data_IF_566872878209
#
_entry.id   IF_566872878209
#
_cell.length_a   1.000
_cell.length_b   1.000
_cell.length_c   1.000
_cell.angle_alpha   90.00
_cell.angle_beta   90.00
_cell.angle_gamma   90.00
#
_symmetry.space_group_name_H-M   'P 1'
#
loop_
_entity.id
_entity.type
_entity.pdbx_description
1 polymer ?
#
# COMPACT_ATOMS: atom_id res chain seq x y z
N UNK A 1 -11.05 7.30 20.40
CA UNK A 1 -11.02 6.10 20.04
C UNK A 1 -12.11 4.82 19.62
N UNK A 2 -12.87 4.48 18.60
CA UNK A 2 -13.70 3.63 18.16
C UNK A 2 -13.07 2.39 18.38
N UNK A 3 -13.90 1.19 18.68
CA UNK A 3 -13.81 -0.14 18.59
C UNK A 3 -12.90 -0.63 16.86
N UNK A 4 -13.56 -0.03 16.13
CA UNK A 4 -12.83 0.04 14.38
C UNK A 4 -11.83 0.02 13.93
N UNK A 5 -10.85 1.61 15.11
CA UNK A 5 -10.24 2.28 14.70
C UNK A 5 -9.26 1.37 15.68
N UNK A 6 -9.07 0.72 17.09
CA UNK A 6 -8.69 0.03 17.94
C UNK A 6 -8.11 -1.57 16.73
N UNK A 7 -9.30 -1.88 16.66
CA UNK A 7 -9.17 -2.92 15.51
C UNK A 7 -8.12 -3.01 14.12
N UNK A 8 -8.01 -2.04 13.49
CA UNK A 8 -7.26 -1.37 12.87
C UNK A 8 -6.23 -1.26 12.93
N UNK A 9 -5.58 -0.43 14.26
CA UNK A 9 -4.57 -0.45 14.53
C UNK A 9 -3.79 -1.59 14.89
N UNK A 10 -4.20 -2.52 15.58
CA UNK A 10 -3.92 -3.76 15.93
C UNK A 10 -3.02 -4.62 14.74
N UNK A 11 -4.07 -4.23 13.61
CA UNK A 11 -3.99 -4.60 12.03
C UNK A 11 -2.28 -4.09 11.74
N UNK A 12 -2.04 -2.98 11.61
CA UNK A 12 -1.60 -1.89 11.54
C UNK A 12 0.36 -2.35 12.35
N UNK A 13 -0.36 -2.70 13.44
CA UNK A 13 0.72 -2.90 14.33
C UNK A 13 1.54 -4.42 14.37
N UNK A 14 1.33 -5.03 13.62
CA UNK A 14 1.31 -6.22 13.63
C UNK A 14 1.05 -7.33 11.63
N UNK A 15 0.81 -6.19 10.80
CA UNK A 15 0.61 -6.39 9.74
C UNK A 15 1.39 -7.74 9.06
N UNK A 16 1.81 -8.81 9.53
CA UNK A 16 2.20 -10.19 9.14
C UNK A 16 1.50 -11.05 9.66
N UNK A 17 0.28 -10.80 11.03
CA UNK A 17 0.19 -11.37 11.30
C UNK A 17 -1.81 -11.98 10.72
N UNK A 18 -2.10 -12.56 10.52
CA UNK A 18 -3.83 -12.83 10.15
C UNK A 18 -4.41 -12.77 11.24
N UNK A 19 -4.50 -12.89 12.01
CA UNK A 19 -4.91 -12.92 13.52
C UNK A 19 -5.96 -11.65 13.87
N UNK A 20 -5.43 -10.25 13.96
CA UNK A 20 -6.42 -9.47 13.83
C UNK A 20 -6.99 -9.14 12.75
N UNK A 21 -6.34 -9.70 11.23
CA UNK A 21 -7.32 -9.16 10.08
C UNK A 21 -8.55 -10.28 10.57
N UNK A 22 -8.47 -11.78 10.87
CA UNK A 22 -9.42 -12.35 11.25
C UNK A 22 -10.90 -11.72 12.38
N UNK A 23 -10.05 -11.28 13.41
CA UNK A 23 -10.68 -10.48 14.18
C UNK A 23 -11.67 -9.34 13.92
N UNK A 24 -10.94 -8.86 13.15
CA UNK A 24 -11.60 -7.54 12.28
C UNK A 24 -12.81 -8.07 11.79
N UNK A 25 -12.91 -9.38 10.86
CA UNK A 25 -13.53 -10.01 9.83
C UNK A 25 -14.70 -10.45 10.89
N UNK A 26 -14.65 -11.25 12.18
CA UNK A 26 -15.77 -11.45 12.99
C UNK A 26 -16.28 -10.22 13.16
N UNK A 27 -15.73 -9.14 14.10
CA UNK A 27 -16.54 -7.70 14.32
C UNK A 27 -17.58 -7.19 13.08
N UNK A 28 -16.91 -7.59 11.78
CA UNK A 28 -17.91 -7.01 10.64
C UNK A 28 -18.98 -8.22 10.05
N UNK A 29 -18.71 -8.91 10.41
CA UNK A 29 -19.65 -10.25 10.26
C UNK A 29 -21.27 -9.34 11.76
N UNK A 30 -20.68 -9.69 12.61
CA UNK A 30 -21.46 -8.98 13.60
C UNK A 30 -22.06 -7.85 13.38
N UNK A 31 -21.56 -7.10 12.45
CA UNK A 31 -22.37 -6.03 12.46
C UNK A 31 -23.18 -5.93 11.11
N UNK A 32 -23.54 -7.08 10.33
CA UNK A 32 -23.81 -7.35 8.99
C UNK A 32 -23.43 -7.09 7.62
N UNK A 33 -21.85 -6.63 7.81
CA UNK A 33 -20.83 -6.41 7.13
C UNK A 33 -20.27 -7.90 6.00
N UNK A 34 -21.57 -8.68 6.04
CA UNK A 34 -20.75 -10.05 5.84
C UNK A 34 -19.93 -10.49 4.32
N UNK A 35 -20.55 -9.30 3.39
CA UNK A 35 -19.45 -10.04 2.35
C UNK A 35 -18.12 -9.30 2.58
N UNK A 36 -17.54 -8.19 3.28
CA UNK A 36 -16.31 -7.63 3.15
C UNK A 36 -15.43 -8.98 4.62
N UNK A 37 -16.54 -9.42 5.44
CA UNK A 37 -15.79 -10.39 6.56
C UNK A 37 -15.44 -11.86 5.10
N UNK A 38 -16.07 -11.97 4.59
CA UNK A 38 -16.05 -13.23 3.59
C UNK A 38 -15.01 -12.86 2.65
N UNK A 39 -14.69 -11.48 2.21
CA UNK A 39 -14.10 -11.50 2.03
C UNK A 39 -12.16 -11.35 2.10
N UNK A 40 -12.08 -10.75 3.43
CA UNK A 40 -10.73 -10.86 3.76
C UNK A 40 -10.33 -12.09 3.93
N UNK A 41 -11.71 -13.19 4.65
CA UNK A 41 -10.90 -14.55 5.31
C UNK A 41 -10.83 -15.32 3.75
N UNK A 42 -11.59 -14.98 2.85
CA UNK A 42 -10.63 -15.49 1.03
C UNK A 42 -9.65 -15.27 0.71
N UNK A 43 -9.02 -13.53 0.79
CA UNK A 43 -7.83 -13.00 0.56
C UNK A 43 -6.53 -13.99 1.57
N UNK A 44 -7.12 -14.14 2.68
CA UNK A 44 -6.15 -14.89 3.84
C UNK A 44 -5.80 -16.31 3.47
N UNK A 45 -6.70 -16.95 2.96
CA UNK A 45 -7.06 -18.15 2.37
C UNK A 45 -5.91 -18.35 0.86
N UNK A 46 -6.62 -17.63 0.13
CA UNK A 46 -5.62 -17.47 -1.19
C UNK A 46 -4.13 -17.13 -0.50
N UNK A 47 -3.62 -16.74 0.04
CA UNK A 47 -2.39 -15.33 0.62
C UNK A 47 -1.35 -17.03 1.13
N UNK A 48 -2.14 -17.34 1.92
CA UNK A 48 -1.44 -19.29 2.56
C UNK A 48 -0.84 -19.68 2.10
N UNK A 49 -1.47 -19.98 0.58
CA UNK A 49 -1.65 -20.83 -0.33
C UNK A 49 -1.99 -22.40 0.13
N UNK A 50 -2.13 -22.61 1.71
CA UNK A 50 -3.03 -23.89 1.89
C UNK A 50 -4.40 -24.05 1.18
N UNK A 51 -4.28 -25.31 0.06
CA UNK A 51 -5.02 -25.81 -0.40
C UNK A 51 -5.04 -26.14 -1.52
N UNK A 52 -5.79 -27.27 -2.19
CA UNK A 52 -5.96 -28.28 -3.46
C UNK A 52 -5.96 -26.83 -4.76
N UNK A 53 -5.67 -27.57 -6.02
CA UNK A 53 -6.24 -26.60 -7.12
C UNK A 53 -7.61 -26.18 -7.43
N UNK A 54 -8.56 -27.14 -6.65
CA UNK A 54 -9.99 -27.07 -6.72
C UNK A 54 -10.37 -25.76 -6.46
N UNK A 55 -9.88 -26.02 -4.75
CA UNK A 55 -10.31 -25.10 -3.57
C UNK A 55 -9.49 -23.80 -4.17
N UNK A 56 -8.28 -23.56 -4.64
CA UNK A 56 -8.02 -22.43 -4.69
C UNK A 56 -8.38 -21.47 -6.23
N UNK A 57 -9.45 -22.10 -7.37
CA UNK A 57 -9.99 -21.88 -8.12
C UNK A 57 -11.29 -21.20 -7.43
N UNK A 58 -12.17 -22.03 -6.83
CA UNK A 58 -12.74 -21.70 -6.45
C UNK A 58 -13.19 -20.01 -5.30
N UNK A 59 -11.71 -20.06 -4.24
CA UNK A 59 -11.75 -19.13 -3.85
C UNK A 59 -11.27 -17.93 -4.72
N UNK A 60 -10.51 -17.94 -5.69
CA UNK A 60 -10.39 -17.09 -6.78
C UNK A 60 -11.00 -16.45 -7.19
N UNK A 61 -12.50 -17.37 -8.03
CA UNK A 61 -13.71 -17.12 -8.26
C UNK A 61 -14.57 -16.26 -6.88
N UNK A 62 -14.60 -16.83 -6.06
CA UNK A 62 -15.54 -15.88 -4.83
C UNK A 62 -14.48 -14.46 -4.46
N UNK A 63 -13.50 -13.97 -4.06
CA UNK A 63 -12.79 -13.32 -4.71
C UNK A 63 -13.26 -12.31 -5.44
N UNK A 64 -13.40 -12.81 -6.79
CA UNK A 64 -13.19 -11.88 -7.97
C UNK A 64 -15.19 -11.56 -8.20
N UNK A 65 -16.12 -12.19 -7.57
CA UNK A 65 -17.22 -11.87 -7.66
C UNK A 65 -17.62 -10.79 -6.05
N UNK A 66 -16.92 -11.04 -4.95
CA UNK A 66 -17.22 -10.17 -3.85
C UNK A 66 -16.36 -8.90 -4.57
N UNK A 67 -15.71 -8.71 -5.25
CA UNK A 67 -14.87 -7.12 -5.74
C UNK A 67 -15.31 -6.73 -6.73
N UNK A 68 -16.03 -7.76 -7.63
CA UNK A 68 -17.23 -6.99 -8.80
C UNK A 68 -18.00 -6.26 -8.17
N UNK A 69 -18.64 -6.71 -7.44
CA UNK A 69 -20.01 -6.07 -5.96
C UNK A 69 -19.89 -5.00 -5.11
N UNK A 70 -18.82 -5.06 -4.70
CA UNK A 70 -18.54 -4.44 -3.99
C UNK A 70 -17.37 -3.51 -3.42
N UNK A 71 -16.28 -3.74 -4.42
CA UNK A 71 -14.94 -2.58 -4.48
C UNK A 71 -15.38 -1.39 -4.60
N UNK A 72 -16.11 -0.92 -5.09
CA UNK A 72 -16.12 0.84 -4.73
C UNK A 72 -16.99 0.96 -3.86
N UNK A 73 -17.92 0.51 -3.01
CA UNK A 73 -18.35 0.22 -1.68
C UNK A 73 -17.58 0.22 -0.94
N UNK A 74 -16.42 -0.81 -0.64
CA UNK A 74 -15.08 -0.65 0.17
C UNK A 74 -14.70 0.53 -0.02
N UNK A 75 -13.82 0.81 -1.08
CA UNK A 75 -13.13 2.08 -0.85
C UNK A 75 -13.70 3.39 -1.06
N UNK A 76 -14.55 3.85 -0.69
CA UNK A 76 -15.82 4.86 -1.02
C UNK A 76 -14.93 5.50 0.50
N UNK A 77 -14.77 5.10 1.44
CA UNK A 77 -14.39 6.09 3.01
C UNK A 77 -12.63 6.30 2.21
N UNK A 78 -12.06 5.92 1.99
CA UNK A 78 -10.54 6.07 1.34
C UNK A 78 -11.08 6.85 0.35
N UNK A 79 -11.44 7.21 -0.64
CA UNK A 79 -12.17 8.14 -1.87
C UNK A 79 -12.29 9.07 -0.96
N UNK A 80 -12.84 9.59 0.09
CA UNK A 80 -13.63 10.66 0.89
C UNK A 80 -12.47 11.10 1.50
N UNK A 81 -11.10 10.97 1.87
CA UNK A 81 -10.15 11.20 2.27
C UNK A 81 -9.52 11.86 1.25
N UNK A 82 -9.30 11.41 -0.03
CA UNK A 82 -8.66 11.69 -0.91
C UNK A 82 -9.15 12.80 -1.37
N UNK A 83 -10.20 13.11 -1.08
CA UNK A 83 -11.05 13.98 -1.81
C UNK A 83 -10.63 14.59 -3.50
N UNK A 84 -10.32 13.83 -4.15
CA UNK A 84 -9.24 13.76 -5.50
C UNK A 84 -10.77 14.17 -6.75
N UNK A 85 -10.36 14.85 -7.46
CA UNK A 85 -11.41 14.46 -8.96
C UNK A 85 -10.64 13.11 -9.51
N UNK A 86 -12.08 12.63 -10.40
CA UNK A 86 -12.01 11.32 -11.00
C UNK A 86 -10.14 11.91 -11.83
N UNK A 87 -9.94 10.57 -12.21
CA UNK A 87 -8.67 10.27 -12.99
C UNK A 87 -7.19 10.63 -12.35
N UNK A 88 -7.25 11.59 -11.11
CA UNK A 88 -5.96 11.93 -10.42
C UNK A 88 -5.62 10.84 -9.38
N UNK A 89 -5.93 10.36 -8.88
CA UNK A 89 -5.53 8.30 -8.46
C UNK A 89 -5.21 7.69 -9.57
N UNK A 90 -4.14 7.02 -9.74
CA UNK A 90 -3.66 5.71 -10.09
C UNK A 90 -4.42 4.35 -9.97
N UNK A 91 -4.97 4.12 -8.93
CA UNK A 91 -5.80 2.73 -8.54
C UNK A 91 -4.71 2.41 -6.89
N UNK A 92 -5.86 1.54 -6.49
CA UNK A 92 -5.39 0.85 -5.29
C UNK A 92 -5.18 -0.94 -5.52
N UNK A 93 -4.81 -1.36 -4.97
CA UNK A 93 -5.13 -3.02 -4.92
C UNK A 93 -5.06 -3.66 -3.41
N UNK A 94 -6.55 -4.40 -3.62
CA UNK A 94 -6.67 -5.21 -2.27
C UNK A 94 -5.48 -6.07 -1.92
N UNK A 95 -5.08 -6.16 -0.54
CA UNK A 95 -3.88 -7.47 0.01
C UNK A 95 -4.46 -7.62 1.43
N UNK A 96 -4.56 -9.64 1.39
CA UNK A 96 -4.96 -9.67 2.84
C UNK A 96 -6.86 -8.93 3.60
N UNK A 97 -7.45 -8.65 2.35
CA UNK A 97 -8.46 -7.67 2.76
C UNK A 97 -8.97 -6.62 3.00
N UNK A 98 -7.42 -5.59 3.02
CA UNK A 98 -7.43 -4.25 2.85
C UNK A 98 -6.57 -3.62 1.58
N UNK A 99 -7.18 -2.22 1.62
CA UNK A 99 -6.89 -1.67 0.15
C UNK A 99 -4.99 -0.82 0.84
N UNK A 100 -4.07 -1.95 0.61
CA UNK A 100 -3.24 -1.95 1.20
C UNK A 100 -1.69 -1.52 0.24
N UNK A 101 -2.08 -1.58 -0.97
CA UNK A 101 -0.98 -0.70 -2.06
C UNK A 101 -1.86 0.55 -2.93
N UNK A 102 -1.55 1.62 -2.69
CA UNK A 102 -1.70 3.08 -3.87
C UNK A 102 -0.62 3.62 -4.99
N UNK A 103 -1.38 4.04 -5.83
CA UNK A 103 -0.67 4.66 -6.96
C UNK A 103 -1.04 6.29 -6.17
N UNK A 104 -0.33 7.11 -6.08
CA UNK A 104 -0.95 7.99 -5.57
C UNK A 104 0.65 9.12 -6.31
N UNK A 105 0.13 10.44 -6.81
CA UNK A 105 1.61 11.08 -6.68
C UNK A 105 2.28 11.52 -5.41
N UNK A 106 3.56 12.23 -5.15
CA UNK A 106 3.95 12.90 -4.30
C UNK A 106 3.20 13.67 -3.21
N UNK A 107 2.68 14.83 -3.82
CA UNK A 107 2.21 16.28 -3.54
C UNK A 107 1.04 15.52 -2.65
N UNK A 108 0.14 14.20 -3.58
CA UNK A 108 -1.17 13.97 -2.82
C UNK A 108 -0.72 13.32 -1.46
N UNK A 109 0.13 12.38 -1.81
CA UNK A 109 1.01 11.71 -0.24
C UNK A 109 0.87 12.63 0.42
N UNK A 110 1.75 13.70 0.68
CA UNK A 110 1.97 14.86 1.64
C UNK A 110 0.92 15.10 2.00
N UNK A 111 -0.37 15.49 1.55
CA UNK A 111 -1.46 16.16 2.01
C UNK A 111 -2.41 15.09 2.99
N UNK A 112 -2.23 13.84 2.14
CA UNK A 112 -3.26 13.25 2.38
C UNK A 112 -3.26 12.03 3.09
N UNK A 113 -1.89 11.54 3.41
CA UNK A 113 -0.93 9.76 3.29
C UNK A 113 -1.36 9.93 4.95
N UNK A 114 -1.26 10.93 5.89
CA UNK A 114 -1.41 10.61 7.53
C UNK A 114 -3.22 10.26 7.25
N UNK A 115 -3.78 10.67 6.70
CA UNK A 115 -5.34 10.59 7.09
C UNK A 115 -5.92 9.50 6.31
N UNK A 116 -5.21 8.87 5.16
CA UNK A 116 -5.39 7.59 3.86
C UNK A 116 -4.73 6.66 5.21
N UNK A 117 -3.31 6.47 5.85
CA UNK A 117 -3.11 5.65 6.87
C UNK A 117 -3.66 5.36 8.01
N UNK A 118 -4.29 6.50 8.73
CA UNK A 118 -5.15 6.64 9.60
C UNK A 118 -6.39 5.16 9.47
N UNK A 119 -6.66 5.22 8.19
CA UNK A 119 -8.59 4.05 7.51
C UNK A 119 -7.79 2.91 6.79
N UNK A 120 -6.56 2.26 6.48
CA UNK A 120 -6.13 1.42 6.24
C UNK A 120 -4.86 1.01 6.15
N UNK A 121 -4.42 -0.21 6.60
CA UNK A 121 -3.03 -0.65 6.70
C UNK A 121 -2.38 -0.28 5.13
N UNK A 122 -1.30 1.16 5.07
CA UNK A 122 -0.84 1.32 3.86
C UNK A 122 0.19 0.88 4.30
N UNK A 123 0.25 -0.11 2.82
CA UNK A 123 2.00 -0.78 3.36
C UNK A 123 2.59 -0.55 2.32
N UNK A 124 2.38 -0.53 1.27
CA UNK A 124 2.86 -0.26 -0.40
C UNK A 124 2.33 0.74 -1.31
N UNK A 125 3.49 1.43 -1.65
CA UNK A 125 3.07 2.72 -2.67
C UNK A 125 3.72 2.72 -3.71
N UNK A 126 2.98 3.00 -5.03
CA UNK A 126 3.34 3.47 -5.99
C UNK A 126 3.08 4.93 -6.05
N UNK A 127 4.37 5.89 -6.41
CA UNK A 127 4.06 7.35 -6.05
C UNK A 127 4.77 7.91 -7.68
N UNK A 128 4.16 8.40 -7.91
CA UNK A 128 4.40 9.43 -9.18
C UNK A 128 2.94 10.29 -10.01
N UNK A 129 3.20 11.64 -10.34
CA UNK A 129 5.42 12.10 -10.68
C UNK A 129 5.53 12.09 -8.87
N UNK A 130 6.83 11.79 -8.65
CA UNK A 130 7.54 12.17 -7.49
C UNK A 130 9.39 12.75 -8.08
N UNK A 131 9.39 14.19 -7.53
CA UNK A 131 11.09 13.91 -7.24
C UNK A 131 11.77 13.92 -5.83
N UNK A 132 12.83 13.54 -6.21
CA UNK A 132 13.59 13.44 -4.96
C UNK A 132 13.04 14.56 -3.44
N UNK A 133 13.15 15.92 -3.68
CA UNK A 133 13.20 16.45 -2.37
C UNK A 133 11.83 15.84 -1.97
N UNK A 134 10.59 15.68 -2.65
CA UNK A 134 8.88 15.22 -2.27
C UNK A 134 9.33 14.19 -1.58
N UNK A 135 9.91 13.70 -2.21
CA UNK A 135 9.74 11.78 -1.77
C UNK A 135 10.82 11.99 -0.25
N UNK A 136 12.05 12.86 0.20
CA UNK A 136 12.87 13.05 1.32
C UNK A 136 11.67 13.94 1.98
N UNK A 137 10.82 14.35 1.46
CA UNK A 137 9.97 14.95 2.52
C UNK A 137 8.70 13.90 2.91
N UNK A 138 8.41 13.25 2.37
CA UNK A 138 7.38 11.72 3.04
C UNK A 138 7.91 10.89 4.13
N UNK A 139 9.29 10.59 3.70
CA UNK A 139 9.59 9.35 4.23
C UNK A 139 10.45 10.10 5.97
N UNK A 140 9.87 11.21 6.20
CA UNK A 140 10.09 12.18 7.13
C UNK A 140 8.76 11.90 8.10
N UNK A 141 7.66 11.59 7.14
CA UNK A 141 5.85 12.00 7.78
C UNK A 141 6.04 10.33 8.86
N UNK A 142 5.21 11.08 9.90
CA UNK A 142 5.33 9.39 10.67
C UNK A 142 3.98 8.42 10.17
N UNK A 143 3.60 8.62 9.46
CA UNK A 143 2.73 7.48 8.88
C UNK A 143 3.15 6.87 7.97
N UNK A 144 4.83 7.28 7.37
CA UNK A 144 5.44 6.51 6.64
C UNK A 144 5.86 5.16 7.27
N UNK A 145 5.88 5.07 8.83
CA UNK A 145 5.95 3.87 9.74
C UNK A 145 5.34 2.69 9.27
N UNK A 146 4.49 3.03 8.73
CA UNK A 146 3.61 1.61 7.88
C UNK A 146 3.90 1.35 7.15
N UNK A 147 4.98 1.62 6.13
CA UNK A 147 4.97 1.38 4.43
C UNK A 147 6.23 0.19 4.75
N UNK A 148 6.03 -0.53 3.83
CA UNK A 148 7.13 -1.52 3.69
C UNK A 148 7.66 -1.83 1.96
N UNK A 149 7.03 -1.13 1.18
CA UNK A 149 7.00 -1.02 -0.39
C UNK A 149 7.22 0.38 -1.11
N UNK A 150 8.16 0.91 -1.12
CA UNK A 150 7.98 1.80 -2.48
C UNK A 150 8.44 1.54 -4.29
N UNK A 151 7.53 2.19 -4.91
CA UNK A 151 7.91 2.18 -6.05
C UNK A 151 7.97 3.32 -6.92
N UNK A 152 9.33 4.10 -7.22
CA UNK A 152 8.84 5.70 -7.72
C UNK A 152 9.68 5.54 -8.61
N UNK A 153 9.93 4.91 -9.62
CA UNK A 153 10.60 4.53 -11.31
C UNK A 153 10.74 5.47 -11.79
N UNK A 154 10.46 6.80 -11.75
CA UNK A 154 11.16 8.01 -12.23
C UNK A 154 11.71 9.23 -11.54
N UNK A 155 11.68 8.76 -10.08
CA UNK A 155 12.55 9.40 -9.18
C UNK A 155 14.21 9.26 -9.11
N UNK A 156 14.91 10.02 -9.27
CA UNK A 156 16.29 10.08 -9.29
C UNK A 156 16.50 10.76 -8.05
N UNK A 157 17.00 9.97 -7.58
CA UNK A 157 17.66 10.12 -6.14
C UNK A 157 19.20 11.20 -5.55
N UNK A 158 18.74 12.25 -5.16
CA UNK A 158 19.82 13.09 -4.75
C UNK A 158 20.43 13.04 -3.31
N UNK A 159 21.80 13.16 -2.99
CA UNK A 159 22.40 12.52 -1.77
C UNK A 159 21.45 13.86 -0.61
N UNK A 160 20.64 14.24 -0.22
CA UNK A 160 19.73 14.50 0.92
C UNK A 160 18.77 14.21 0.98
N UNK A 161 18.21 13.38 -0.29
CA UNK A 161 17.13 12.22 -0.23
C UNK A 161 17.37 10.96 0.43
N UNK A 162 18.66 10.42 0.06
CA UNK A 162 19.07 9.24 0.48
C UNK A 162 19.40 9.34 1.71
N UNK A 163 19.83 10.96 2.38
CA UNK A 163 19.70 10.99 3.91
C UNK A 163 18.74 11.03 4.48
N UNK A 164 17.87 11.82 4.03
CA UNK A 164 16.40 11.39 4.60
C UNK A 164 16.10 10.17 4.49
N UNK A 165 16.26 9.08 3.47
CA UNK A 165 15.44 7.98 4.04
C UNK A 165 16.56 6.54 5.29
N UNK A 166 17.74 7.45 5.26
CA UNK A 166 18.59 6.43 6.04
C UNK A 166 18.52 7.20 7.47
N UNK A 167 18.48 8.41 8.13
CA UNK A 167 18.00 9.01 9.25
C UNK A 167 16.53 9.19 9.84
N UNK A 168 15.65 8.90 8.75
CA UNK A 168 14.04 8.85 9.21
C UNK A 168 14.11 7.61 10.29
N UNK A 169 13.05 7.61 11.38
CA UNK A 169 12.92 6.59 11.90
C UNK A 169 11.61 5.66 11.51
N UNK A 170 11.07 6.34 10.35
CA UNK A 170 10.34 5.95 10.32
C UNK A 170 10.54 4.72 8.58
N UNK A 171 11.37 4.58 7.86
CA UNK A 171 11.39 3.91 6.81
C UNK A 171 12.06 2.44 7.76
N UNK A 172 12.17 2.33 9.26
CA UNK A 172 12.26 1.12 9.90
C UNK A 172 11.76 0.05 9.14
N UNK A 173 10.13 0.10 8.40
CA UNK A 173 9.89 -0.89 8.07
C UNK A 173 9.87 -1.21 6.34
N UNK A 174 10.54 -0.44 5.94
CA UNK A 174 10.94 -0.21 4.39
C UNK A 174 12.20 -1.21 4.17
N UNK A 175 11.05 -1.87 2.98
CA UNK A 175 11.65 -3.17 2.90
C UNK A 175 12.44 -3.12 1.50
N UNK A 176 11.84 -3.13 0.38
CA UNK A 176 11.53 -2.59 -0.81
C UNK A 176 11.93 -0.96 -1.48
N UNK A 177 12.25 -0.74 -1.79
CA UNK A 177 12.80 0.79 -2.25
C UNK A 177 13.01 0.38 -3.95
N UNK A 178 12.70 0.64 -4.84
CA UNK A 178 12.50 0.83 -6.36
C UNK A 178 12.10 2.34 -7.09
N UNK A 179 13.38 2.99 -7.28
CA UNK A 179 13.56 4.38 -7.96
C UNK A 179 13.93 4.13 -8.73
N UNK A 180 13.84 5.22 -10.02
CA UNK A 180 14.51 5.33 -11.20
C UNK A 180 16.49 5.38 -11.70
N UNK A 181 16.99 5.88 -10.10
CA UNK A 181 18.19 6.08 -10.41
C UNK A 181 18.81 6.61 -9.10
N UNK A 182 19.84 7.06 -9.04
CA UNK A 182 20.42 7.65 -8.47
C UNK A 182 21.43 9.18 -9.32
N UNK A 183 21.56 10.30 -9.00
CA UNK A 183 22.47 11.40 -9.44
C UNK A 183 23.94 11.25 -8.57
N UNK A 184 24.97 11.83 -9.80
CA UNK A 184 26.51 11.37 -9.38
C UNK A 184 27.05 12.00 -8.10
N UNK A 185 25.94 12.46 -6.70
CA UNK A 185 26.24 12.97 -6.15
C UNK A 185 25.88 12.12 -4.73
N UNK A 186 25.39 10.63 -5.25
CA UNK A 186 25.51 9.17 -4.71
C UNK A 186 26.80 8.32 -4.86
N UNK A 187 27.27 8.18 -4.25
CA UNK A 187 28.17 7.78 -4.36
C UNK A 187 28.09 5.77 -4.53
N UNK A 188 28.69 5.08 -4.56
CA UNK A 188 28.55 3.97 -4.22
C UNK A 188 28.75 3.00 -2.78
N UNK A 189 29.18 4.14 -1.79
CA UNK A 189 29.11 3.81 -0.34
C UNK A 189 27.56 4.31 -0.14
N UNK A 190 27.01 5.31 -0.46
CA UNK A 190 25.49 5.36 -0.25
C UNK A 190 24.35 4.42 -1.28
N UNK A 191 24.72 3.89 -1.50
CA UNK A 191 23.74 3.01 -3.12
C UNK A 191 24.25 1.74 -1.76
N UNK A 192 25.24 1.47 -1.95
CA UNK A 192 25.31 0.18 -0.75
C UNK A 192 24.84 0.27 0.60
N UNK A 193 24.96 1.31 1.45
CA UNK A 193 24.26 1.68 2.80
C UNK A 193 22.67 1.32 2.30
N UNK A 194 22.51 1.77 1.02
CA UNK A 194 20.69 2.34 0.64
C UNK A 194 20.30 0.62 0.46
N UNK A 195 21.33 -0.52 -0.05
CA UNK A 195 21.27 -2.01 -0.68
C UNK A 195 20.68 -2.71 0.63
N UNK A 196 21.44 -2.56 1.59
CA UNK A 196 22.47 -3.45 2.87
C UNK A 196 20.69 -2.83 3.76
N UNK A 197 19.95 -1.85 3.44
CA UNK A 197 19.08 -1.57 4.37
C UNK A 197 17.73 -1.92 4.05
N UNK A 198 17.49 -1.76 2.61
CA UNK A 198 16.12 -1.53 2.16
C UNK A 198 16.08 -2.12 0.86
N UNK A 199 16.93 -3.37 0.66
CA UNK A 199 17.08 -4.37 -0.53
C UNK A 199 16.96 -3.52 -1.77
N UNK A 200 17.38 -2.07 -2.06
CA UNK A 200 16.94 -1.50 -3.41
C UNK A 200 17.27 -2.02 -4.61
N UNK A 201 16.30 -2.59 -5.15
CA UNK A 201 16.39 -2.67 -7.06
C UNK A 201 16.00 -1.83 -7.57
N UNK A 202 17.24 -1.44 -8.39
CA UNK A 202 17.05 -0.05 -9.43
C UNK A 202 16.73 -1.21 -10.62
N UNK A 203 15.55 -1.29 -10.77
CA UNK A 203 14.64 -1.23 -11.97
C UNK A 203 14.45 -3.23 -11.75
N UNK A 204 12.92 -3.31 -11.61
CA UNK A 204 12.38 -4.32 -12.22
C UNK A 204 10.37 -4.65 -12.07
N UNK A 205 10.10 -4.75 -12.89
CA UNK A 205 8.77 -5.12 -12.69
C UNK A 205 7.79 -4.76 -11.24
N UNK A 206 6.94 -3.23 -12.21
CA UNK A 206 5.76 -3.11 -11.33
C UNK A 206 5.02 -3.76 -11.61
N UNK A 207 4.16 -4.32 -9.89
CA UNK A 207 3.13 -5.21 -10.00
C UNK A 207 2.43 -4.31 -10.90
N UNK A 208 2.11 -5.26 -11.96
CA UNK A 208 0.77 -5.33 -13.15
C UNK A 208 -0.28 -4.82 -12.14
N UNK A 209 -0.37 -3.91 -11.68
CA UNK A 209 -2.02 -3.39 -11.46
C UNK A 209 -3.30 -4.14 -12.56
N UNK A 210 -4.08 -4.98 -12.35
CA UNK A 210 -4.65 -5.45 -13.15
C UNK A 210 -5.48 -4.30 -13.68
N UNK A 211 -4.83 -4.80 -15.18
CA UNK A 211 -5.15 -3.70 -16.42
C UNK A 211 -6.28 -2.76 -16.53
N UNK A 212 -5.80 -1.46 -15.93
CA UNK A 212 -6.89 -0.67 -15.20
C UNK A 212 -8.22 -0.42 -15.23
N UNK A 213 -9.11 -1.04 -14.44
CA UNK A 213 -10.72 -0.75 -14.10
C UNK A 213 -10.55 0.65 -13.90
N UNK A 214 -9.41 1.25 -14.16
CA UNK A 214 -9.69 3.13 -14.67
C UNK A 214 -10.86 2.87 -15.26
N UNK A 215 -12.24 3.24 -15.08
CA UNK A 215 -13.47 4.18 -15.84
C UNK A 215 -13.14 5.46 -15.81
N UNK A 216 -11.61 5.98 -15.18
CA UNK A 216 -11.01 7.29 -15.00
C UNK A 216 -9.65 8.11 -15.88
N UNK A 217 -9.48 6.72 -16.80
CA UNK A 217 -8.60 7.22 -18.02
C UNK A 217 -8.89 7.41 -19.29
N UNK A 218 -10.33 8.08 -19.58
CA UNK A 218 -10.63 8.65 -20.45
C UNK A 218 -11.08 10.13 -20.34
N UNK A 219 -9.99 10.67 -20.14
CA UNK A 219 -10.41 12.42 -21.15
C UNK A 219 -8.85 12.62 -21.77
#
# INVERSE_FOLDING_TARGET
MTEREALLAAIVREPEDDLPRLIYADWLEERGETAYAAFIRVQLRLTRGSGSLAERRSWERQQRELLLRHEEEWVQPLREVLNLPAGVWGGWVFRRGFAEYFHLPAAVLQRYGAALAARTPLRSLYVHPCSAPEFAELVRQPWFGQIAEVYAPQTLLHLPAVIALLDSPYTQRLRHLGVGGASGDVDDYWLHACRERFGVQLHRVIPQLPPARSRFYAA
#
